data_IF_539143170569
#
_entry.id   IF_539143170569
#
_cell.length_a   1.000
_cell.length_b   1.000
_cell.length_c   1.000
_cell.angle_alpha   90.00
_cell.angle_beta   90.00
_cell.angle_gamma   90.00
#
_symmetry.space_group_name_H-M   'P 1'
#
loop_
_entity.id
_entity.type
_entity.pdbx_description
1 polymer ?
#
# COMPACT_ATOMS: atom_id res chain seq x y z
N UNK A 1 -1.51 -22.14 5.56
CA UNK A 1 -1.90 -22.14 7.17
C UNK A 1 -3.50 -22.01 7.67
N UNK A 2 -3.93 -21.79 8.25
CA UNK A 2 -5.18 -22.06 8.82
C UNK A 2 -5.70 -20.42 9.88
N UNK A 3 -4.34 -20.12 10.08
CA UNK A 3 -4.68 -18.65 10.36
C UNK A 3 -4.64 -17.61 9.56
N UNK A 4 -4.70 -17.91 7.85
CA UNK A 4 -4.77 -16.84 7.53
C UNK A 4 -5.68 -16.55 6.62
N UNK A 5 -6.32 -15.16 6.72
CA UNK A 5 -8.04 -15.02 6.03
C UNK A 5 -8.07 -13.86 5.26
N UNK A 6 -7.16 -14.12 4.78
CA UNK A 6 -6.79 -12.99 3.22
C UNK A 6 -5.39 -13.11 2.85
N UNK A 7 -5.63 -12.44 1.48
CA UNK A 7 -4.45 -12.20 0.65
C UNK A 7 -4.51 -11.26 -0.38
N UNK A 8 -3.37 -10.18 -0.04
CA UNK A 8 -3.72 -8.24 -0.57
C UNK A 8 -2.49 -8.45 -1.82
N UNK A 9 -2.86 -7.82 -2.92
CA UNK A 9 -2.08 -7.40 -3.88
C UNK A 9 -0.82 -6.09 -2.97
N UNK A 10 0.04 -6.19 -3.27
CA UNK A 10 0.80 -5.21 -2.30
C UNK A 10 2.18 -4.52 -3.25
N UNK A 11 2.56 -3.53 -3.33
CA UNK A 11 3.65 -2.85 -4.10
C UNK A 11 4.58 -2.33 -3.32
N UNK A 12 5.58 -2.31 -3.42
CA UNK A 12 6.65 -1.24 -2.74
C UNK A 12 6.24 0.03 -2.74
N UNK A 13 6.19 0.83 -1.82
CA UNK A 13 5.61 1.87 -1.35
C UNK A 13 6.43 2.74 -2.48
N UNK A 14 5.29 3.42 -2.95
CA UNK A 14 5.91 4.84 -4.22
C UNK A 14 6.82 6.08 -3.02
N UNK A 15 5.44 6.41 -2.15
CA UNK A 15 6.65 7.27 -0.75
C UNK A 15 6.80 5.93 0.41
N UNK A 16 8.36 6.56 1.29
CA UNK A 16 8.81 6.21 1.99
C UNK A 16 8.30 6.51 2.85
N UNK A 17 8.16 6.32 4.43
CA UNK A 17 6.89 6.42 5.64
C UNK A 17 7.76 7.51 6.33
N UNK A 18 9.15 7.54 6.15
CA UNK A 18 10.60 8.06 6.21
C UNK A 18 9.88 9.45 5.77
N UNK A 19 9.55 9.78 4.73
CA UNK A 19 9.77 11.28 3.91
C UNK A 19 8.38 11.91 4.27
N UNK A 20 7.60 11.15 5.14
CA UNK A 20 5.92 12.07 5.61
C UNK A 20 6.50 12.89 6.43
N UNK A 21 5.82 14.14 6.98
CA UNK A 21 6.40 14.68 7.64
C UNK A 21 4.83 15.32 8.53
N UNK A 22 4.72 15.99 9.70
CA UNK A 22 3.68 15.98 10.32
C UNK A 22 3.60 18.02 10.44
N UNK A 23 2.63 18.75 10.23
CA UNK A 23 2.89 20.44 9.90
C UNK A 23 1.59 20.58 10.89
N UNK A 24 2.05 22.06 11.92
CA UNK A 24 1.44 21.71 13.14
C UNK A 24 0.95 22.89 12.51
N UNK A 25 0.06 24.11 13.02
CA UNK A 25 -1.20 24.74 12.54
C UNK A 25 -0.18 26.69 11.96
N UNK A 26 1.06 26.80 12.27
CA UNK A 26 1.83 27.05 12.14
C UNK A 26 3.06 27.01 10.82
N UNK A 27 2.57 25.76 10.27
CA UNK A 27 3.38 25.15 8.70
C UNK A 27 4.47 24.88 9.26
N UNK A 28 5.13 24.10 10.83
CA UNK A 28 6.33 24.01 11.04
C UNK A 28 6.42 22.31 11.18
N UNK A 29 7.05 22.01 10.11
CA UNK A 29 7.54 20.41 9.93
C UNK A 29 8.13 19.67 11.09
N UNK A 30 7.55 18.44 11.68
CA UNK A 30 7.87 17.95 12.70
C UNK A 30 7.84 16.21 11.91
N UNK A 31 9.86 16.25 12.06
CA UNK A 31 10.58 15.24 11.10
C UNK A 31 10.06 13.48 12.31
N UNK A 32 10.49 12.84 11.95
CA UNK A 32 10.94 11.32 12.89
C UNK A 32 9.22 10.74 13.15
N UNK A 33 8.06 10.71 12.58
CA UNK A 33 6.79 10.78 13.10
C UNK A 33 6.79 8.86 12.80
N UNK A 34 7.15 8.38 12.07
CA UNK A 34 6.98 6.90 11.79
C UNK A 34 8.21 6.31 11.82
N UNK A 35 8.25 5.41 12.81
CA UNK A 35 8.96 3.96 13.20
C UNK A 35 8.97 3.01 12.37
N UNK A 36 10.37 2.25 11.67
CA UNK A 36 10.32 1.14 11.33
C UNK A 36 11.02 -0.02 11.53
N UNK A 37 10.80 -1.04 12.43
CA UNK A 37 12.10 -1.42 13.16
C UNK A 37 12.48 -0.99 14.38
N UNK A 38 11.95 0.07 15.32
CA UNK A 38 12.29 1.17 16.04
C UNK A 38 13.43 1.71 15.58
N UNK A 39 13.83 2.23 14.70
CA UNK A 39 14.39 3.38 13.92
C UNK A 39 13.32 4.44 13.09
N UNK A 40 13.89 6.09 13.11
CA UNK A 40 13.05 6.62 12.47
C UNK A 40 14.09 7.11 11.77
N UNK A 41 13.87 8.54 10.50
CA UNK A 41 14.60 8.75 9.49
C UNK A 41 15.64 9.67 10.03
N UNK A 42 16.05 9.75 11.26
CA UNK A 42 17.02 10.04 11.84
C UNK A 42 18.23 9.18 12.16
N UNK A 43 17.97 7.98 11.98
CA UNK A 43 18.51 6.71 12.65
C UNK A 43 19.59 5.61 11.58
N UNK A 44 19.22 6.40 10.28
CA UNK A 44 19.47 6.30 8.73
C UNK A 44 19.71 6.60 7.81
N UNK A 45 21.12 7.53 7.98
CA UNK A 45 21.21 8.65 7.52
C UNK A 45 21.43 8.67 5.50
N UNK A 46 21.60 7.43 5.06
CA UNK A 46 21.07 7.15 3.64
C UNK A 46 19.60 7.05 3.50
N UNK A 47 19.11 7.16 2.16
CA UNK A 47 17.70 6.88 2.11
C UNK A 47 17.84 5.54 1.26
N UNK A 48 18.92 5.21 0.79
CA UNK A 48 18.93 3.49 -0.40
C UNK A 48 19.20 2.23 1.20
N UNK A 49 19.51 2.83 2.14
CA UNK A 49 19.69 2.63 3.81
C UNK A 49 18.70 1.75 4.38
N UNK A 50 17.00 2.87 3.88
CA UNK A 50 16.23 2.70 5.10
C UNK A 50 15.37 0.86 4.11
N UNK A 51 14.99 0.76 5.74
CA UNK A 51 14.06 -0.80 5.26
C UNK A 51 12.73 -0.64 4.22
N UNK A 52 12.92 -1.42 3.41
CA UNK A 52 11.67 -1.59 2.27
C UNK A 52 10.37 -1.36 2.96
N UNK A 53 9.57 -0.62 2.14
CA UNK A 53 8.03 -0.83 3.07
C UNK A 53 7.40 -0.98 1.91
N UNK A 54 5.99 -1.38 2.28
CA UNK A 54 4.86 -2.14 1.11
C UNK A 54 4.24 -1.28 1.16
N UNK A 55 3.22 -1.07 0.29
CA UNK A 55 1.83 -0.46 0.42
C UNK A 55 0.44 -1.46 -0.43
N UNK A 56 -0.62 -1.24 -0.32
CA UNK A 56 -1.33 -1.79 -0.12
C UNK A 56 -1.88 -1.47 -1.93
N UNK A 57 -2.43 -2.07 -2.57
CA UNK A 57 -2.62 -2.43 -3.80
C UNK A 57 -4.36 -3.02 -4.18
N UNK A 58 -5.18 -1.84 -5.26
CA UNK A 58 -6.22 -2.36 -5.33
C UNK A 58 -6.29 -3.12 -6.08
N UNK A 59 -5.36 -3.88 -6.71
CA UNK A 59 -5.53 -4.86 -7.75
C UNK A 59 -6.27 -5.93 -7.69
N UNK A 60 -5.86 -6.58 -6.71
CA UNK A 60 -7.00 -7.74 -5.61
C UNK A 60 -7.14 -7.73 -4.54
N UNK A 61 -8.00 -8.07 -4.00
CA UNK A 61 -8.15 -8.64 -2.39
C UNK A 61 -9.34 -10.02 -2.70
N UNK A 62 -8.43 -10.55 -1.96
CA UNK A 62 -9.09 -12.41 -1.74
C UNK A 62 -9.31 -12.39 0.10
N UNK A 63 -10.34 -12.90 0.24
CA UNK A 63 -11.04 -12.92 1.46
C UNK A 63 -11.84 -14.51 2.14
N UNK A 64 -11.37 -15.59 2.95
CA UNK A 64 -12.16 -15.94 3.41
C UNK A 64 -13.71 -15.74 3.65
N UNK A 65 -14.69 -16.64 2.67
CA UNK A 65 -16.33 -16.15 3.06
C UNK A 65 -16.33 -16.27 4.41
N UNK A 66 -16.01 -17.10 5.65
CA UNK A 66 -16.79 -17.40 6.40
C UNK A 66 -15.62 -16.22 7.31
N UNK A 67 -14.84 -15.55 7.02
CA UNK A 67 -14.42 -14.63 7.79
C UNK A 67 -15.00 -13.18 7.03
N UNK A 68 -15.77 -12.81 5.94
CA UNK A 68 -16.01 -11.90 5.38
C UNK A 68 -17.72 -12.00 5.87
N UNK A 69 -18.26 -12.83 6.02
CA UNK A 69 -19.98 -13.17 6.56
C UNK A 69 -19.72 -13.03 8.02
N UNK A 70 -18.67 -13.21 8.80
CA UNK A 70 -18.31 -12.76 10.44
C UNK A 70 -18.32 -11.19 10.80
N UNK A 71 -17.52 -10.79 9.74
CA UNK A 71 -17.89 -9.61 10.00
C UNK A 71 -18.64 -8.53 9.59
N UNK A 72 -19.20 -9.05 8.03
CA UNK A 72 -20.39 -8.20 7.98
C UNK A 72 -21.79 -8.58 8.92
N UNK A 73 -22.21 -9.63 9.73
CA UNK A 73 -22.91 -10.12 10.49
C UNK A 73 -22.49 -8.82 12.08
N UNK A 74 -21.13 -8.50 12.47
CA UNK A 74 -21.00 -7.40 13.18
C UNK A 74 -20.54 -6.71 13.10
N UNK A 75 -21.02 -5.91 11.99
CA UNK A 75 -20.93 -4.72 11.59
C UNK A 75 -19.62 -4.00 10.87
N UNK A 76 -18.91 -4.46 11.17
CA UNK A 76 -17.29 -4.21 11.35
C UNK A 76 -16.96 -3.69 9.71
N UNK A 77 -17.51 -4.25 8.78
CA UNK A 77 -17.44 -3.91 7.75
C UNK A 77 -17.95 -2.51 6.80
N UNK A 78 -19.10 -1.90 7.47
CA UNK A 78 -19.92 -1.03 7.45
C UNK A 78 -19.67 0.18 7.54
N UNK A 79 -18.27 0.29 8.81
CA UNK A 79 -17.55 1.32 9.47
C UNK A 79 -16.39 1.37 9.40
N UNK A 80 -15.37 0.68 8.82
CA UNK A 80 -14.37 0.43 9.23
C UNK A 80 -13.65 0.22 7.69
N UNK A 81 -14.26 0.06 6.64
CA UNK A 81 -13.40 -0.06 5.19
C UNK A 81 -12.73 -1.43 5.14
N UNK A 82 -12.90 -2.48 6.10
CA UNK A 82 -11.78 -3.63 6.29
C UNK A 82 -12.44 -4.58 5.47
N UNK A 83 -12.10 -4.77 3.66
CA UNK A 83 -12.49 -5.96 3.05
C UNK A 83 -11.93 -6.92 3.07
N UNK A 84 -10.35 -7.03 4.27
CA UNK A 84 -9.72 -8.02 4.39
C UNK A 84 -9.38 -7.99 5.92
N UNK A 85 -8.68 -9.25 6.42
CA UNK A 85 -8.41 -9.36 8.12
C UNK A 85 -6.75 -8.27 7.84
N UNK A 86 -6.88 -7.44 8.43
CA UNK A 86 -5.64 -6.20 8.38
C UNK A 86 -4.30 -7.27 9.45
N UNK A 87 -4.70 -8.17 10.03
CA UNK A 87 -3.99 -8.79 11.13
C UNK A 87 -3.42 -10.60 10.07
N UNK A 88 -4.42 -10.92 9.55
CA UNK A 88 -3.87 -12.28 9.35
C UNK A 88 -4.25 -12.40 7.75
N UNK A 89 -3.45 -11.74 7.27
CA UNK A 89 -3.49 -11.60 5.92
C UNK A 89 -1.87 -11.79 4.88
N UNK A 90 -1.96 -12.43 3.65
CA UNK A 90 -0.71 -12.48 3.44
C UNK A 90 -0.55 -11.45 2.49
N UNK A 91 0.42 -10.56 1.91
CA UNK A 91 0.69 -9.96 1.04
C UNK A 91 1.61 -10.54 -0.19
N UNK A 92 0.62 -10.09 -1.31
CA UNK A 92 0.62 -11.00 -2.58
C UNK A 92 1.40 -9.51 -3.51
N UNK A 93 2.66 -9.78 -3.68
CA UNK A 93 4.10 -8.83 -4.34
C UNK A 93 3.36 -8.85 -5.67
N UNK A 94 3.27 -7.89 -5.87
CA UNK A 94 3.47 -7.48 -7.40
C UNK A 94 4.31 -6.20 -7.67
N UNK A 95 4.21 -6.11 -8.78
CA UNK A 95 5.02 -4.58 -9.50
C UNK A 95 4.52 -3.15 -9.51
N UNK A 96 4.98 -2.27 -9.54
CA UNK A 96 4.66 -1.04 -9.07
C UNK A 96 3.70 -0.78 -10.72
N UNK A 97 3.95 -1.30 -11.99
CA UNK A 97 2.94 -1.23 -12.87
C UNK A 97 2.24 -1.85 -13.06
N UNK A 98 2.03 -3.11 -12.27
CA UNK A 98 0.60 -3.92 -11.90
C UNK A 98 -0.43 -3.32 -10.74
N UNK A 99 0.58 -2.46 -9.86
CA UNK A 99 -0.14 -1.55 -9.25
C UNK A 99 -0.59 -0.40 -9.47
N UNK A 100 -0.57 -0.04 -10.47
CA UNK A 100 -1.35 1.04 -10.72
C UNK A 100 -2.77 1.30 -11.51
N UNK A 101 -3.22 2.26 -10.45
CA UNK A 101 -4.54 2.60 -10.26
C UNK A 101 -4.84 3.88 -10.85
N UNK A 102 -5.62 3.89 -11.98
CA UNK A 102 -6.27 5.05 -12.03
C UNK A 102 -7.75 5.84 -11.99
N UNK A 103 -7.34 6.89 -11.04
CA UNK A 103 -8.00 7.76 -10.05
C UNK A 103 -8.85 8.94 -11.07
N UNK A 104 -8.04 9.16 -12.12
CA UNK A 104 -7.99 10.56 -12.95
C UNK A 104 -7.75 11.04 -14.21
N UNK A 105 -8.07 11.82 -14.87
CA UNK A 105 -7.07 11.52 -16.04
C UNK A 105 -5.80 11.65 -16.38
N UNK A 106 -4.92 12.50 -15.42
CA UNK A 106 -3.87 12.10 -15.52
C UNK A 106 -2.95 11.06 -15.59
N UNK A 107 -3.71 9.90 -14.67
CA UNK A 107 -3.25 8.78 -14.55
C UNK A 107 -3.80 7.87 -15.52
N UNK A 108 -4.85 8.33 -16.39
CA UNK A 108 -4.71 7.59 -17.37
C UNK A 108 -3.97 8.30 -18.33
N UNK A 109 -3.62 9.19 -18.25
CA UNK A 109 -2.41 9.42 -19.22
C UNK A 109 -1.34 8.48 -19.23
N UNK A 110 -0.78 8.51 -17.69
CA UNK A 110 0.53 7.90 -17.19
C UNK A 110 0.13 6.40 -17.73
N UNK A 111 -1.13 5.91 -17.41
CA UNK A 111 -1.11 4.55 -18.26
C UNK A 111 -1.08 3.69 -19.17
N UNK A 112 -1.54 4.93 -19.91
CA UNK A 112 -1.56 4.57 -21.53
C UNK A 112 -0.19 4.83 -22.37
N UNK A 113 0.61 5.74 -21.53
CA UNK A 113 1.96 5.77 -21.85
C UNK A 113 2.80 4.81 -21.32
N UNK A 114 2.83 4.33 -20.51
CA UNK A 114 2.90 3.07 -19.91
C UNK A 114 2.77 1.53 -20.96
N UNK A 115 1.80 1.30 -20.94
CA UNK A 115 1.10 0.82 -22.08
C UNK A 115 2.16 0.38 -23.35
N UNK A 116 1.85 1.47 -23.73
CA UNK A 116 2.03 2.18 -25.46
C UNK A 116 3.65 1.69 -25.29
N UNK A 117 4.52 2.00 -24.24
CA UNK A 117 6.26 1.75 -23.75
C UNK A 117 6.58 0.11 -23.67
N UNK A 118 5.21 -0.64 -23.27
CA UNK A 118 5.35 -2.13 -23.06
C UNK A 118 5.04 -2.84 -24.66
N UNK A 119 4.36 -2.05 -25.27
CA UNK A 119 4.06 -2.90 -26.56
C UNK A 119 5.27 -2.28 -27.51
N UNK A 120 6.08 -1.20 -27.45
CA UNK A 120 7.04 -1.16 -28.40
C UNK A 120 8.00 -1.95 -28.06
N UNK A 121 8.63 -2.08 -26.55
CA UNK A 121 9.61 -3.44 -25.85
C UNK A 121 9.09 -4.83 -26.03
N UNK A 122 7.64 -5.15 -26.91
CA UNK A 122 7.47 -6.79 -27.53
C UNK A 122 7.14 -6.53 -28.61
N UNK A 123 7.25 -5.70 -29.95
CA UNK A 123 7.85 -5.61 -30.98
C UNK A 123 9.12 -5.98 -31.97
#
# INVERSE_FOLDING_TARGET
>A
DSSINSCVSISESNTHPFRIVNVDSKSLIKNGVFKINNKTINDIERSQDWPKTWEGSPAFRLTKSKYFENEVKTGNLLFSGKTYDHNNSLGYKISKLEAYDIDDEFDLTIAQSIANIKKANTA
#
